data_IF_022051534047
#
_entry.id   IF_022051534047
#
_cell.length_a   1.000
_cell.length_b   1.000
_cell.length_c   1.000
_cell.angle_alpha   90.00
_cell.angle_beta   90.00
_cell.angle_gamma   90.00
#
_symmetry.space_group_name_H-M   'P 1'
#
loop_
_entity.id
_entity.type
_entity.pdbx_description
1 polymer ?
#
# COMPACT_ATOMS: atom_id res chain seq x y z
N UNK A 1 -36.14 31.57 -70.64
CA UNK A 1 -37.48 30.77 -69.84
C UNK A 1 -36.68 29.66 -69.11
N UNK A 2 -36.32 29.90 -67.52
CA UNK A 2 -35.99 29.23 -66.43
C UNK A 2 -36.62 27.40 -66.71
N UNK A 3 -35.34 26.86 -66.32
CA UNK A 3 -36.02 25.26 -66.32
C UNK A 3 -35.95 25.08 -64.91
N UNK A 4 -37.51 24.44 -63.99
CA UNK A 4 -37.10 24.11 -62.58
C UNK A 4 -37.88 22.24 -62.51
N UNK A 5 -36.34 22.03 -62.58
CA UNK A 5 -36.05 20.33 -62.38
C UNK A 5 -36.02 19.96 -61.04
N UNK A 6 -36.92 19.85 -59.79
CA UNK A 6 -37.57 19.30 -58.70
C UNK A 6 -36.28 17.99 -59.13
N UNK A 7 -35.28 17.55 -58.12
CA UNK A 7 -34.59 16.68 -57.68
C UNK A 7 -34.61 16.36 -56.01
N UNK A 8 -35.32 15.26 -55.53
CA UNK A 8 -34.91 15.31 -54.08
C UNK A 8 -33.80 14.87 -53.89
N UNK A 9 -33.07 15.74 -52.51
CA UNK A 9 -31.67 15.04 -51.99
C UNK A 9 -32.29 14.42 -50.72
N UNK A 10 -32.01 13.11 -50.72
CA UNK A 10 -32.21 11.86 -49.71
C UNK A 10 -30.67 12.04 -49.12
N UNK A 11 -31.43 12.93 -47.80
CA UNK A 11 -30.12 13.01 -46.39
C UNK A 11 -30.28 11.65 -46.04
N UNK A 12 -28.51 11.10 -46.66
CA UNK A 12 -27.70 10.16 -45.55
C UNK A 12 -27.54 10.86 -44.45
N UNK A 13 -28.15 10.46 -43.36
CA UNK A 13 -27.99 10.27 -41.74
C UNK A 13 -26.61 9.67 -41.59
N UNK A 14 -25.04 10.36 -41.74
CA UNK A 14 -23.93 9.81 -41.49
C UNK A 14 -23.86 9.88 -40.06
N UNK A 15 -24.71 8.51 -39.70
CA UNK A 15 -23.86 8.29 -38.28
C UNK A 15 -22.77 9.38 -37.70
N UNK A 16 -22.28 10.00 -37.14
CA UNK A 16 -21.21 10.50 -36.58
C UNK A 16 -21.68 9.54 -34.68
N UNK A 17 -20.94 8.79 -35.12
CA UNK A 17 -20.27 7.91 -33.75
C UNK A 17 -19.66 9.01 -33.13
N UNK A 18 -20.10 9.68 -31.68
CA UNK A 18 -19.55 9.92 -30.86
C UNK A 18 -18.40 9.09 -30.74
N UNK A 19 -17.58 8.89 -31.00
CA UNK A 19 -16.00 8.38 -30.24
C UNK A 19 -16.02 8.81 -28.75
N UNK A 20 -16.43 8.17 -27.95
CA UNK A 20 -16.70 8.00 -26.43
C UNK A 20 -14.99 7.65 -26.59
N UNK A 21 -13.96 9.17 -26.24
CA UNK A 21 -12.92 8.09 -26.16
C UNK A 21 -12.50 7.57 -25.00
N UNK A 22 -11.82 6.42 -24.79
CA UNK A 22 -11.78 5.59 -23.78
C UNK A 22 -10.82 6.40 -22.75
N UNK A 23 -12.00 6.48 -21.26
CA UNK A 23 -11.32 7.22 -20.20
C UNK A 23 -9.72 6.53 -20.00
N UNK A 24 -8.55 7.10 -19.64
CA UNK A 24 -7.44 6.83 -18.92
C UNK A 24 -7.71 5.48 -17.81
N UNK A 25 -6.98 4.44 -18.17
CA UNK A 25 -6.84 3.76 -17.47
C UNK A 25 -6.63 3.97 -15.77
N UNK A 26 -6.96 3.64 -14.66
CA UNK A 26 -6.70 3.82 -13.67
C UNK A 26 -5.61 2.94 -13.07
N UNK A 27 -4.37 3.56 -12.68
CA UNK A 27 -2.56 2.89 -12.41
C UNK A 27 -2.57 2.67 -11.32
N UNK A 28 -2.71 1.94 -10.25
CA UNK A 28 -1.93 1.23 -9.04
C UNK A 28 -0.63 0.84 -8.97
N UNK A 29 0.29 1.79 -8.79
CA UNK A 29 1.36 1.29 -8.54
C UNK A 29 1.40 0.21 -7.32
N UNK A 30 1.88 -0.95 -7.05
CA UNK A 30 2.32 -1.99 -6.33
C UNK A 30 3.10 -2.74 -5.48
N UNK A 31 3.59 -2.12 -4.63
CA UNK A 31 4.88 -2.58 -3.96
C UNK A 31 4.98 -3.60 -3.16
N UNK A 32 5.81 -4.88 -3.19
CA UNK A 32 5.62 -5.67 -2.42
C UNK A 32 6.66 -6.49 -2.55
N UNK A 33 7.11 -7.53 -1.78
CA UNK A 33 8.02 -8.52 -1.94
C UNK A 33 8.24 -9.87 -2.47
N UNK A 34 8.62 -10.01 -3.70
CA UNK A 34 8.02 -11.28 -4.71
C UNK A 34 9.30 -12.00 -5.01
N UNK A 35 10.73 -11.48 -4.34
CA UNK A 35 11.51 -12.27 -4.31
C UNK A 35 12.00 -12.43 -2.61
N UNK A 36 13.38 -13.37 -2.02
CA UNK A 36 13.69 -13.65 -1.04
C UNK A 36 13.14 -14.53 -0.63
N UNK A 37 12.88 -15.67 1.00
CA UNK A 37 12.36 -16.78 1.63
C UNK A 37 11.03 -16.00 1.76
N UNK A 38 10.44 -14.52 2.18
CA UNK A 38 9.21 -14.63 2.28
C UNK A 38 8.66 -14.15 1.21
N UNK A 39 8.82 -14.36 -0.13
CA UNK A 39 8.31 -14.10 -1.03
C UNK A 39 6.88 -14.63 -1.19
N UNK A 40 6.58 -15.88 -0.73
CA UNK A 40 5.48 -16.09 -0.12
C UNK A 40 4.13 -15.51 -0.40
N UNK A 41 4.68 -14.42 0.71
CA UNK A 41 3.31 -13.38 1.32
C UNK A 41 2.76 -12.59 -0.14
N UNK A 42 3.99 -12.30 -0.48
CA UNK A 42 3.72 -11.07 -1.98
C UNK A 42 3.20 -11.58 -2.81
N UNK A 43 2.97 -13.18 -2.86
CA UNK A 43 2.37 -13.58 -4.11
C UNK A 43 1.48 -13.72 -3.75
N UNK A 44 0.83 -14.31 -2.34
CA UNK A 44 -0.21 -14.22 -2.29
C UNK A 44 -1.26 -12.57 -2.18
N UNK A 45 -0.22 -11.79 -1.83
CA UNK A 45 -0.62 -10.44 -1.67
C UNK A 45 -1.14 -9.69 -3.75
N UNK A 46 -0.18 -10.56 -4.52
CA UNK A 46 -0.40 -10.09 -5.72
C UNK A 46 -1.58 -10.96 -6.06
N UNK A 47 -1.69 -12.40 -5.96
CA UNK A 47 -3.17 -13.42 -6.37
C UNK A 47 -4.79 -12.17 -5.44
N UNK A 48 -4.08 -12.06 -4.24
CA UNK A 48 -5.77 -11.02 -3.88
C UNK A 48 -5.61 -9.94 -4.78
N UNK A 49 -4.97 -8.94 -5.04
CA UNK A 49 -4.87 -8.26 -5.46
C UNK A 49 -5.78 -8.16 -7.55
N UNK A 50 -5.25 -9.15 -7.97
CA UNK A 50 -5.31 -9.80 -9.12
C UNK A 50 -7.08 -10.49 -9.17
N UNK A 51 -7.30 -11.46 -8.25
CA UNK A 51 -8.61 -11.56 -7.60
C UNK A 51 -9.69 -10.57 -7.72
N UNK A 52 -9.29 -9.20 -6.72
CA UNK A 52 -10.05 -8.69 -6.52
C UNK A 52 -10.33 -7.83 -7.72
N UNK A 53 -9.65 -7.30 -8.89
CA UNK A 53 -9.44 -6.60 -9.86
C UNK A 53 -10.43 -7.74 -11.10
N UNK A 54 -10.28 -8.84 -10.97
CA UNK A 54 -11.55 -9.68 -11.43
C UNK A 54 -12.77 -9.61 -11.25
N UNK A 55 -13.05 -9.63 -9.67
CA UNK A 55 -14.33 -9.69 -8.96
C UNK A 55 -14.66 -8.09 -9.39
N UNK A 56 -14.38 -7.16 -9.89
CA UNK A 56 -14.60 -5.53 -9.79
C UNK A 56 -14.96 -5.96 -11.53
N UNK A 57 -14.69 -6.96 -12.44
CA UNK A 57 -14.98 -6.82 -13.82
C UNK A 57 -14.25 -6.14 -14.75
N UNK A 58 -12.69 -5.86 -13.74
CA UNK A 58 -11.59 -5.51 -14.41
C UNK A 58 -11.57 -3.52 -14.80
N UNK A 59 -12.78 -2.94 -14.47
CA UNK A 59 -12.67 -1.53 -13.97
C UNK A 59 -13.79 -1.09 -13.09
N UNK A 60 -13.22 0.48 -12.97
CA UNK A 60 -14.27 0.69 -11.82
C UNK A 60 -14.34 2.29 -12.51
N UNK A 61 -16.04 3.18 -12.15
CA UNK A 61 -16.28 4.14 -12.60
C UNK A 61 -16.45 4.03 -14.09
N UNK A 62 -16.29 2.88 -15.31
CA UNK A 62 -15.88 3.06 -16.15
C UNK A 62 -14.79 3.04 -16.92
N UNK A 63 -13.36 3.38 -15.97
CA UNK A 63 -12.41 3.03 -16.48
C UNK A 63 -11.36 1.93 -16.17
N UNK A 64 -10.59 1.69 -17.28
CA UNK A 64 -9.71 0.00 -16.77
C UNK A 64 -8.96 -0.01 -15.65
N UNK A 65 -8.27 -0.71 -14.92
CA UNK A 65 -7.81 -0.76 -14.19
C UNK A 65 -6.59 -1.48 -14.43
N UNK A 66 -5.31 -0.60 -14.50
CA UNK A 66 -3.94 -1.54 -14.56
C UNK A 66 -2.78 -1.51 -13.22
N UNK A 67 -2.68 -2.75 -12.82
CA UNK A 67 -1.90 -2.82 -11.73
C UNK A 67 -0.34 -2.82 -11.77
N UNK A 68 0.22 -2.41 -11.19
CA UNK A 68 1.75 -2.27 -11.70
C UNK A 68 2.50 -2.61 -10.33
N UNK A 69 3.24 -4.29 -10.37
CA UNK A 69 3.50 -5.00 -9.62
C UNK A 69 4.93 -4.56 -9.47
N UNK A 70 6.03 -3.88 -7.88
CA UNK A 70 7.14 -4.20 -7.87
C UNK A 70 7.84 -4.67 -7.26
N UNK A 71 8.76 -5.71 -7.11
CA UNK A 71 9.61 -6.11 -5.93
C UNK A 71 10.45 -4.70 -5.33
N UNK A 72 9.84 -4.88 -4.14
CA UNK A 72 11.26 -4.33 -3.01
C UNK A 72 12.34 -5.70 -2.49
N UNK A 73 12.59 -6.55 -2.65
CA UNK A 73 13.41 -7.47 -2.55
C UNK A 73 13.88 -7.34 -1.10
N UNK A 74 12.98 -7.17 0.20
CA UNK A 74 12.95 -6.74 1.22
C UNK A 74 13.80 -5.59 1.65
N UNK A 75 14.27 -4.49 0.74
CA UNK A 75 15.41 -3.73 0.86
C UNK A 75 14.56 -2.16 0.89
N UNK A 76 14.65 -1.44 1.86
CA UNK A 76 14.10 0.01 2.27
C UNK A 76 14.35 0.64 0.81
N UNK A 77 15.87 0.62 0.56
CA UNK A 77 16.57 1.64 -0.42
C UNK A 77 15.59 1.15 -1.79
N UNK A 78 15.56 -0.50 -2.37
CA UNK A 78 15.09 -0.85 -3.71
C UNK A 78 13.39 0.09 -3.30
N UNK A 79 12.75 -0.36 -2.21
CA UNK A 79 11.20 -0.19 -2.30
C UNK A 79 11.61 1.20 -2.38
N UNK A 80 11.75 2.55 -1.80
CA UNK A 80 11.62 3.79 -2.86
C UNK A 80 12.04 3.82 -3.84
N UNK A 81 13.24 3.27 -4.84
CA UNK A 81 13.07 3.58 -6.09
C UNK A 81 12.27 3.00 -7.06
N UNK A 82 11.47 1.79 -6.54
CA UNK A 82 10.23 1.43 -6.94
C UNK A 82 9.35 2.27 -6.96
N UNK A 83 8.87 3.03 -5.93
CA UNK A 83 7.87 4.15 -5.16
C UNK A 83 8.33 5.20 -6.61
N UNK A 84 9.69 5.77 -6.60
CA UNK A 84 9.78 6.84 -7.68
C UNK A 84 10.03 6.37 -9.03
N UNK A 85 10.22 5.66 -9.35
CA UNK A 85 10.00 4.80 -10.58
C UNK A 85 8.24 4.84 -11.34
N UNK A 86 7.57 4.08 -10.46
CA UNK A 86 5.82 4.15 -10.49
C UNK A 86 5.61 5.78 -10.73
N UNK A 87 6.16 6.51 -9.62
CA UNK A 87 5.48 8.00 -9.78
C UNK A 87 5.91 8.52 -11.34
N UNK A 88 7.33 8.69 -11.44
CA UNK A 88 7.54 9.77 -12.05
C UNK A 88 8.37 8.71 -13.55
N UNK A 89 7.93 7.50 -13.80
CA UNK A 89 7.96 7.35 -15.47
C UNK A 89 6.67 6.28 -15.19
N UNK A 90 6.06 5.84 -14.73
CA UNK A 90 5.13 4.90 -14.76
C UNK A 90 3.78 5.62 -14.85
N UNK A 91 3.70 6.66 -14.13
CA UNK A 91 2.39 7.98 -14.26
C UNK A 91 1.34 7.43 -12.99
N UNK A 92 1.11 6.59 -11.88
CA UNK A 92 0.28 5.81 -11.76
C UNK A 92 -0.47 7.04 -10.63
N UNK A 93 -1.86 6.08 -10.09
CA UNK A 93 -2.63 7.56 -9.50
C UNK A 93 -2.43 7.18 -8.47
N UNK A 94 -1.54 6.37 -7.72
CA UNK A 94 -1.10 6.23 -6.32
C UNK A 94 -0.44 4.31 -6.28
N UNK A 95 0.43 4.81 -4.99
CA UNK A 95 0.85 3.93 -4.43
C UNK A 95 0.60 2.48 -3.45
N UNK A 96 0.08 1.34 -3.02
CA UNK A 96 -0.22 0.53 -2.68
C UNK A 96 0.51 -0.61 -2.21
N UNK A 97 0.47 -0.96 -1.08
CA UNK A 97 0.88 -2.24 -1.09
C UNK A 97 1.91 -2.15 0.23
N UNK A 98 3.09 -2.89 0.33
CA UNK A 98 4.05 -3.13 1.25
C UNK A 98 4.11 -3.92 2.08
N UNK A 99 4.69 -4.78 2.43
CA UNK A 99 4.59 -5.66 4.01
C UNK A 99 6.07 -5.89 4.83
N UNK A 100 6.71 -4.52 4.49
CA UNK A 100 7.61 -3.74 5.39
C UNK A 100 7.46 -3.22 5.91
N UNK A 101 7.23 -2.46 7.30
CA UNK A 101 7.58 -1.20 7.57
C UNK A 101 8.79 -0.23 7.44
N UNK A 102 9.80 -0.94 7.32
CA UNK A 102 10.84 -0.04 6.98
C UNK A 102 10.92 0.24 5.16
N UNK A 103 10.33 -0.89 4.61
CA UNK A 103 10.30 0.32 3.08
C UNK A 103 9.20 0.81 2.61
N UNK A 104 7.96 0.70 3.43
CA UNK A 104 6.89 1.55 3.55
C UNK A 104 7.80 2.98 4.07
N UNK A 105 8.06 2.97 5.35
CA UNK A 105 8.61 4.25 5.57
C UNK A 105 9.57 5.22 4.91
N UNK A 106 10.26 3.75 4.10
CA UNK A 106 11.45 4.77 3.41
C UNK A 106 11.02 5.20 1.66
N UNK A 107 10.03 4.71 1.31
CA UNK A 107 9.02 5.11 0.10
C UNK A 107 8.02 6.35 0.26
N UNK A 108 7.60 6.28 1.68
CA UNK A 108 6.06 7.17 2.15
C UNK A 108 6.83 8.94 1.37
N UNK A 109 7.36 9.40 1.61
CA UNK A 109 8.45 10.84 1.53
C UNK A 109 8.05 10.78 0.22
N UNK A 110 8.50 9.59 -0.94
CA UNK A 110 8.52 10.08 -2.28
C UNK A 110 7.25 10.19 -2.79
N UNK A 111 6.21 9.41 -2.13
CA UNK A 111 4.38 9.08 -2.49
C UNK A 111 4.11 10.40 -2.51
N UNK A 112 3.69 10.49 -0.89
CA UNK A 112 3.31 11.75 -0.57
C UNK A 112 3.68 12.79 -1.27
N UNK A 113 5.21 13.25 -1.08
CA UNK A 113 5.33 14.82 -1.60
C UNK A 113 5.04 14.66 -3.06
N UNK A 114 4.63 13.66 -4.22
CA UNK A 114 4.14 14.01 -5.29
C UNK A 114 2.70 14.17 -5.45
N UNK A 115 1.59 14.42 -4.46
CA UNK A 115 0.73 14.58 -4.17
C UNK A 115 -0.56 13.42 -4.70
N UNK A 116 0.42 12.05 -4.63
CA UNK A 116 -0.14 11.11 -4.59
C UNK A 116 -0.67 10.09 -3.55
N UNK A 117 -1.92 9.72 -3.82
CA UNK A 117 -2.17 8.71 -2.64
C UNK A 117 -1.03 7.20 -2.35
N UNK A 118 -0.88 7.05 -1.15
CA UNK A 118 -0.12 5.65 -0.75
C UNK A 118 -1.75 4.91 0.61
N UNK A 119 -1.25 3.74 0.09
CA UNK A 119 -2.05 2.40 0.97
C UNK A 119 -1.20 1.86 1.31
N UNK A 120 -1.24 1.51 2.58
CA UNK A 120 -0.54 0.38 3.02
C UNK A 120 -1.35 -0.65 3.01
N UNK A 121 -1.19 -2.10 2.75
CA UNK A 121 -2.16 -3.45 2.94
C UNK A 121 -1.31 -3.59 4.01
N UNK A 122 -0.36 -4.08 5.12
CA UNK A 122 0.22 -4.44 5.85
C UNK A 122 0.57 -3.71 7.20
N UNK A 123 1.47 -3.16 7.35
CA UNK A 123 2.62 -2.52 8.09
C UNK A 123 1.95 -1.10 8.43
N UNK A 124 1.60 -1.04 9.45
CA UNK A 124 1.41 0.68 10.01
C UNK A 124 1.86 1.06 10.88
N UNK A 125 2.98 1.16 11.13
CA UNK A 125 4.00 2.09 12.13
C UNK A 125 3.22 3.58 12.79
N UNK A 126 3.14 3.21 14.04
CA UNK A 126 2.77 4.16 14.86
C UNK A 126 3.30 5.81 14.44
N UNK A 127 4.26 6.07 13.97
CA UNK A 127 4.56 7.46 13.47
C UNK A 127 3.77 7.68 12.58
N UNK A 128 3.05 7.01 11.24
CA UNK A 128 2.06 7.55 10.83
C UNK A 128 1.21 7.92 11.01
N UNK A 129 -0.04 7.33 12.20
CA UNK A 129 -0.85 8.01 12.72
C UNK A 129 -0.73 9.22 13.92
N UNK A 130 0.84 9.63 13.88
CA UNK A 130 1.03 10.84 14.63
C UNK A 130 1.88 11.77 13.80
N UNK A 131 2.83 12.00 14.00
CA UNK A 131 3.99 13.04 13.76
C UNK A 131 4.59 12.76 12.22
N UNK A 132 3.94 12.11 11.94
CA UNK A 132 3.76 11.67 10.33
C UNK A 132 2.75 11.43 9.43
N UNK A 133 1.47 11.92 10.08
CA UNK A 133 0.26 11.63 9.09
C UNK A 133 0.68 12.83 8.24
N UNK A 134 -0.61 11.64 7.16
CA UNK A 134 -0.83 12.95 6.01
C UNK A 134 -2.18 12.05 5.84
N UNK A 135 -2.83 13.39 4.79
CA UNK A 135 -4.32 13.26 4.23
C UNK A 135 -4.01 12.08 2.84
N UNK A 136 -3.03 11.99 2.35
CA UNK A 136 -2.89 11.39 1.66
C UNK A 136 -2.43 9.85 1.94
N UNK A 137 -2.27 9.13 3.03
CA UNK A 137 -1.87 8.16 3.59
C UNK A 137 -3.13 7.30 4.20
N UNK A 138 -3.41 6.17 3.78
CA UNK A 138 -4.39 5.26 4.05
C UNK A 138 -3.34 3.94 4.86
N UNK A 139 -3.51 3.24 6.02
CA UNK A 139 -3.17 2.45 6.36
C UNK A 139 -4.83 1.21 6.22
N UNK A 140 -4.57 0.02 5.83
CA UNK A 140 -5.72 -1.01 5.77
C UNK A 140 -5.26 -1.67 6.93
N UNK A 141 -4.28 -2.10 7.24
CA UNK A 141 -3.89 -2.88 8.74
C UNK A 141 -4.07 -2.00 9.92
N UNK A 142 -4.16 -1.99 11.15
CA UNK A 142 -4.06 -1.16 12.42
C UNK A 142 -2.26 -0.90 12.40
N UNK A 143 -2.55 0.04 13.64
CA UNK A 143 -1.28 0.28 13.60
C UNK A 143 -0.52 -0.68 14.39
N UNK A 144 1.27 -1.02 14.12
CA UNK A 144 1.94 -2.17 14.98
C UNK A 144 1.81 -2.39 16.36
N UNK A 145 1.54 -0.57 17.23
CA UNK A 145 1.85 -0.72 18.69
C UNK A 145 -0.07 -1.20 19.09
N UNK A 146 -0.52 -0.95 18.87
CA UNK A 146 -2.13 -1.40 19.55
C UNK A 146 -2.38 -2.65 19.79
N UNK A 147 -2.07 -3.35 19.37
CA UNK A 147 -2.04 -4.77 19.80
C UNK A 147 -0.92 -4.63 21.36
N UNK A 148 0.29 -4.77 21.34
CA UNK A 148 1.48 -4.23 22.78
C UNK A 148 0.58 -3.64 23.43
N UNK A 149 -0.04 -2.31 23.07
CA UNK A 149 -0.81 -1.35 24.32
C UNK A 149 -1.77 -2.06 24.93
N UNK A 150 -2.79 -2.81 23.86
CA UNK A 150 -3.65 -3.69 24.85
C UNK A 150 -2.73 -4.96 25.59
N UNK A 151 -1.87 -5.70 24.99
CA UNK A 151 -1.28 -6.65 26.07
C UNK A 151 -0.80 -5.95 27.22
N UNK A 152 0.06 -4.97 26.96
CA UNK A 152 0.74 -3.92 28.55
C UNK A 152 -0.59 -3.46 29.37
N UNK A 153 -2.12 -3.28 29.11
CA UNK A 153 -3.08 -3.27 29.62
C UNK A 153 -3.60 -4.46 30.32
N UNK A 154 -3.68 -5.61 29.92
CA UNK A 154 -3.75 -6.81 30.52
C UNK A 154 -3.01 -7.11 31.21
N UNK A 155 -1.59 -7.28 31.09
CA UNK A 155 -0.28 -8.03 31.83
C UNK A 155 -0.74 -6.77 33.16
N UNK A 156 -0.88 -5.70 33.41
CA UNK A 156 -1.21 -5.02 34.48
C UNK A 156 -2.55 -5.59 35.40
N UNK A 157 -3.39 -5.64 34.38
CA UNK A 157 -4.82 -6.63 34.90
C UNK A 157 -4.30 -8.03 35.72
N UNK A 158 -3.50 -9.13 34.91
CA UNK A 158 -3.14 -9.93 35.63
C UNK A 158 -1.67 -9.75 36.68
N UNK A 159 -1.71 -8.71 36.96
CA UNK A 159 -0.72 -8.59 38.79
C UNK A 159 0.34 -8.51 37.71
N UNK A 160 0.93 -8.90 36.56
CA UNK A 160 2.42 -9.42 36.10
C UNK A 160 3.56 -8.22 36.58
N UNK A 161 4.75 -8.52 37.19
CA UNK A 161 5.27 -7.64 37.78
C UNK A 161 6.51 -7.89 37.40
N UNK A 162 7.35 -8.29 36.72
CA UNK A 162 8.62 -7.99 35.60
C UNK A 162 8.23 -8.97 34.15
N UNK A 163 8.83 -8.29 33.11
CA UNK A 163 9.13 -8.33 31.80
C UNK A 163 10.76 -8.32 31.22
N UNK A 164 10.24 -9.26 29.85
CA UNK A 164 11.32 -9.31 29.08
C UNK A 164 11.43 -9.67 27.70
N UNK A 165 11.54 -8.25 27.38
CA UNK A 165 10.69 -7.95 25.66
C UNK A 165 11.94 -8.37 24.52
N UNK A 166 11.36 -9.36 23.88
CA UNK A 166 12.23 -9.93 22.80
C UNK A 166 11.47 -9.44 21.10
N UNK A 167 11.84 -8.91 20.53
CA UNK A 167 11.10 -8.45 19.25
C UNK A 167 12.29 -8.22 17.98
N UNK A 168 12.01 -8.65 16.59
CA UNK A 168 13.04 -8.56 15.44
C UNK A 168 13.25 -6.92 15.31
N UNK A 169 14.88 -7.03 15.18
CA UNK A 169 15.35 -5.43 15.09
C UNK A 169 15.37 -5.01 14.13
N UNK A 170 14.09 -4.61 14.11
CA UNK A 170 13.47 -3.84 12.57
C UNK A 170 12.52 -2.61 12.91
N UNK A 171 12.05 -1.46 12.32
CA UNK A 171 10.70 -0.61 12.56
C UNK A 171 9.97 -1.23 13.01
N UNK A 172 8.70 -2.36 12.74
CA UNK A 172 7.85 -2.83 13.39
C UNK A 172 8.11 -3.48 14.65
N UNK A 173 9.42 -4.02 15.07
CA UNK A 173 9.78 -4.70 16.04
C UNK A 173 9.99 -4.18 17.17
N UNK A 174 10.58 -2.51 16.94
CA UNK A 174 10.94 -1.57 17.57
C UNK A 174 9.54 -1.17 18.31
N UNK A 175 8.47 -0.65 17.40
CA UNK A 175 7.07 0.11 17.42
C UNK A 175 6.26 -0.70 18.16
N UNK A 176 6.45 -2.28 17.88
CA UNK A 176 5.74 -3.24 19.03
C UNK A 176 6.40 -3.20 20.62
N UNK A 177 7.64 -3.00 20.84
CA UNK A 177 8.32 -3.16 22.18
C UNK A 177 7.83 -1.54 22.73
N UNK A 178 7.75 -0.49 22.16
CA UNK A 178 7.81 0.61 22.25
C UNK A 178 6.06 0.85 22.71
N UNK A 179 5.48 0.09 22.33
CA UNK A 179 3.53 -0.30 22.57
C UNK A 179 3.56 -0.77 23.54
N UNK A 180 4.11 -1.71 23.86
CA UNK A 180 4.17 -2.83 25.26
C UNK A 180 4.59 -2.19 26.38
N UNK A 181 5.87 -1.34 26.17
CA UNK A 181 6.59 -1.14 27.67
C UNK A 181 5.90 0.60 27.68
N UNK A 182 4.90 1.14 26.56
CA UNK A 182 4.07 2.59 26.96
C UNK A 182 3.11 2.23 28.05
N UNK A 183 2.63 1.02 28.21
CA UNK A 183 1.28 0.56 28.71
C UNK A 183 1.43 -0.32 29.99
N UNK A 184 2.45 -0.86 29.78
CA UNK A 184 3.05 -2.22 30.43
C UNK A 184 4.11 -0.88 31.45
N UNK A 185 3.07 -1.25 33.42
CA UNK A 185 3.59 -0.55 34.91
C UNK A 185 4.77 -1.24 35.58
N UNK A 186 5.01 -2.83 35.23
CA UNK A 186 5.72 -3.39 35.51
C UNK A 186 7.13 -3.03 35.53
N UNK A 187 8.02 -4.10 35.94
CA UNK A 187 9.73 -3.75 35.34
C UNK A 187 9.91 -4.42 34.45
N UNK A 188 10.27 -3.62 33.22
CA UNK A 188 10.96 -4.07 32.49
C UNK A 188 12.62 -4.57 32.38
N UNK A 189 13.08 -5.55 32.99
CA UNK A 189 14.11 -6.19 33.25
C UNK A 189 15.38 -5.94 32.25
N UNK A 190 15.17 -6.23 30.56
CA UNK A 190 15.86 -6.51 29.75
C UNK A 190 14.89 -6.44 28.47
N UNK A 191 15.79 -6.34 27.42
CA UNK A 191 15.43 -6.30 25.94
C UNK A 191 16.40 -6.81 25.13
N UNK A 192 15.71 -7.84 24.16
CA UNK A 192 16.66 -8.59 23.14
C UNK A 192 15.84 -8.11 21.66
N UNK A 193 16.23 -7.51 21.14
CA UNK A 193 16.64 -7.14 19.30
C UNK A 193 17.26 -7.80 18.57
N UNK A 194 16.15 -9.60 17.98
CA UNK A 194 16.60 -10.41 17.35
C UNK A 194 17.07 -9.65 15.50
N UNK A 195 17.70 -10.62 15.44
CA UNK A 195 18.33 -10.80 13.65
C UNK A 195 17.06 -11.68 12.97
N UNK A 196 16.71 -11.55 11.73
CA UNK A 196 16.11 -12.25 11.12
C UNK A 196 17.33 -13.48 10.67
N UNK A 197 17.56 -14.17 11.41
CA UNK A 197 18.69 -15.64 10.77
C UNK A 197 17.89 -15.76 9.84
N UNK A 198 18.68 -16.12 8.52
CA UNK A 198 18.43 -16.54 7.66
C UNK A 198 17.80 -17.64 7.64
N UNK A 199 16.48 -18.32 7.70
CA UNK A 199 15.97 -19.71 7.99
C UNK A 199 16.44 -20.49 6.71
N UNK A 200 17.52 -21.52 7.11
CA UNK A 200 17.81 -22.21 6.21
C UNK A 200 17.23 -23.01 5.00
#
# INVERSE_FOLDING_TARGET
MKRIAITALMAMLSGAGISTGADKPVKIGFITTLTTPTASTGNDMVNAVNQAVEHVGGQIGGRQIEVLFKDDGLKPELGRQKAEKLIRQDDVDGVAGFIWSNVLMAARKSVIDSGKFLISTNPGPSELAGKLCSPDFFSLCGQNDMVPIALGKIMNECVVKKLYVMVPNYTAGKDIAAGLESSFKGEVFGRDLTVFRRVI
#
